data_IF_821021579158
#
_entry.id   IF_821021579158
#
_cell.length_a   1.000
_cell.length_b   1.000
_cell.length_c   1.000
_cell.angle_alpha   90.00
_cell.angle_beta   90.00
_cell.angle_gamma   90.00
#
_symmetry.space_group_name_H-M   'P 1'
#
loop_
_entity.id
_entity.type
_entity.pdbx_description
1 polymer ?
#
# COMPACT_ATOMS: atom_id res chain seq x y z
N UNK A 1 9.07 16.74 54.98
CA UNK A 1 9.45 16.30 53.93
C UNK A 1 9.41 14.83 53.13
N UNK A 2 9.43 13.86 54.46
CA UNK A 2 8.86 12.36 53.93
C UNK A 2 7.69 12.47 53.82
N UNK A 3 6.28 13.02 55.05
CA UNK A 3 4.94 12.78 54.62
C UNK A 3 4.64 13.10 53.25
N UNK A 4 5.07 14.61 52.79
CA UNK A 4 5.03 15.20 51.41
C UNK A 4 4.86 13.94 50.14
N UNK A 5 6.27 13.86 50.23
CA UNK A 5 6.67 12.83 49.51
C UNK A 5 5.94 11.46 49.17
N UNK A 6 5.50 10.54 50.78
CA UNK A 6 4.68 9.94 50.63
C UNK A 6 2.98 10.02 50.29
N UNK A 7 2.42 11.29 50.66
CA UNK A 7 0.94 11.46 49.57
C UNK A 7 1.46 12.37 48.07
N UNK A 8 2.07 12.33 47.67
CA UNK A 8 2.90 12.82 46.03
C UNK A 8 2.84 11.34 45.69
N UNK A 9 3.54 10.08 46.54
CA UNK A 9 3.85 8.93 46.21
C UNK A 9 1.99 7.55 45.35
N UNK A 10 1.00 8.20 46.64
CA UNK A 10 0.23 7.42 46.80
C UNK A 10 -1.00 8.42 45.32
N UNK A 11 -0.77 9.94 45.39
CA UNK A 11 -1.23 10.48 44.42
C UNK A 11 -1.15 9.72 42.64
N UNK A 12 0.26 9.27 42.28
CA UNK A 12 0.52 8.97 41.26
C UNK A 12 0.43 7.27 41.37
N UNK A 13 0.74 6.90 42.32
CA UNK A 13 0.41 5.58 42.37
C UNK A 13 -1.83 5.26 42.04
N UNK A 14 -2.21 6.43 42.62
CA UNK A 14 -4.02 6.47 42.08
C UNK A 14 -4.22 6.47 40.52
N UNK A 15 -3.46 8.17 40.18
CA UNK A 15 -3.32 7.69 38.59
C UNK A 15 -2.45 6.55 37.64
N UNK A 16 -1.83 6.27 38.25
CA UNK A 16 -1.22 4.93 37.30
C UNK A 16 -2.46 4.25 37.57
N UNK A 17 -2.95 3.74 38.66
CA UNK A 17 -3.89 2.48 38.88
C UNK A 17 -5.26 3.07 37.90
N UNK A 18 -5.72 3.97 38.06
CA UNK A 18 -6.97 5.07 37.37
C UNK A 18 -7.01 4.67 35.24
N UNK A 19 -5.44 5.03 35.38
CA UNK A 19 -4.86 4.54 33.86
C UNK A 19 -4.89 3.05 33.60
N UNK A 20 -4.22 2.32 34.11
CA UNK A 20 -3.76 1.12 33.89
C UNK A 20 -5.28 -0.52 34.14
N UNK A 21 -5.53 0.10 35.21
CA UNK A 21 -6.83 -0.93 35.47
C UNK A 21 -8.09 -0.88 34.55
N UNK A 22 -8.59 0.01 33.70
CA UNK A 22 -9.44 0.18 32.59
C UNK A 22 -8.87 -1.05 31.71
N UNK A 23 -7.17 -0.44 31.29
CA UNK A 23 -6.59 -1.04 30.23
C UNK A 23 -6.28 -2.61 30.12
N UNK A 24 -6.11 -2.71 31.64
CA UNK A 24 -5.73 -4.01 31.92
C UNK A 24 -7.12 -4.69 31.30
N UNK A 25 -7.77 -4.25 32.14
CA UNK A 25 -9.72 -5.07 31.77
C UNK A 25 -9.90 -5.30 30.37
N UNK A 26 -9.73 -4.20 29.71
CA UNK A 26 -10.14 -4.09 28.09
C UNK A 26 -9.13 -5.53 27.46
N UNK A 27 -7.92 -4.97 27.85
CA UNK A 27 -6.52 -6.34 27.38
C UNK A 27 -6.94 -7.69 27.53
N UNK A 28 -7.88 -8.36 28.81
CA UNK A 28 -8.24 -9.24 28.88
C UNK A 28 -9.98 -9.15 28.50
N UNK A 29 -10.34 -8.82 28.61
CA UNK A 29 -12.16 -8.88 27.89
C UNK A 29 -12.47 -8.56 26.44
N UNK A 30 -11.34 -7.70 25.66
CA UNK A 30 -11.67 -7.11 24.17
C UNK A 30 -11.16 -8.80 23.48
N UNK A 31 -12.08 -9.52 23.06
CA UNK A 31 -12.06 -11.00 22.42
C UNK A 31 -11.91 -9.57 20.76
N UNK A 32 -11.09 -9.84 19.71
CA UNK A 32 -10.77 -9.49 18.51
C UNK A 32 -11.80 -10.36 18.00
N UNK A 33 -12.55 -9.35 17.09
CA UNK A 33 -13.67 -10.03 16.37
C UNK A 33 -12.66 -10.61 15.05
N UNK A 34 -12.12 -11.16 14.80
CA UNK A 34 -11.21 -11.59 13.78
C UNK A 34 -12.14 -11.45 12.38
N UNK A 35 -12.13 -10.45 11.83
CA UNK A 35 -12.75 -10.46 10.35
C UNK A 35 -12.41 -12.13 9.58
N UNK A 36 -13.07 -12.42 9.00
CA UNK A 36 -12.84 -13.56 8.32
C UNK A 36 -11.39 -13.40 7.05
N UNK A 37 -10.72 -14.04 6.94
CA UNK A 37 -9.77 -13.93 5.79
C UNK A 37 -10.70 -13.82 4.23
N UNK A 38 -11.12 -13.08 3.33
CA UNK A 38 -11.65 -12.91 2.24
C UNK A 38 -10.81 -12.64 0.97
N UNK A 39 -11.10 -13.79 -0.31
CA UNK A 39 -10.40 -13.66 -1.81
C UNK A 39 -11.55 -13.76 -1.89
N UNK A 40 -11.88 -13.19 -3.45
CA UNK A 40 -12.55 -13.43 -4.58
C UNK A 40 -11.86 -14.54 -5.12
N UNK A 41 -12.78 -15.43 -5.79
CA UNK A 41 -12.24 -16.80 -6.47
C UNK A 41 -13.23 -16.81 -7.94
N UNK A 42 -12.00 -16.88 -8.97
CA UNK A 42 -12.67 -17.15 -10.31
C UNK A 42 -13.20 -18.32 -10.69
N UNK A 43 -12.96 -19.22 -9.61
CA UNK A 43 -13.08 -20.61 -10.43
C UNK A 43 -14.86 -20.67 -9.31
N UNK A 44 -15.09 -20.48 -8.09
CA UNK A 44 -16.61 -20.73 -7.81
C UNK A 44 -17.53 -19.39 -8.52
N UNK A 45 -16.66 -17.91 -8.58
CA UNK A 45 -17.56 -16.50 -9.21
C UNK A 45 -17.87 -15.46 -7.61
N UNK A 46 -17.62 -16.46 -6.93
CA UNK A 46 -17.48 -15.81 -5.55
C UNK A 46 -16.28 -15.46 -4.37
N UNK A 47 -16.35 -14.60 -3.45
CA UNK A 47 -15.83 -14.46 -2.06
C UNK A 47 -15.55 -16.15 -1.03
N UNK A 48 -14.62 -16.42 -1.13
CA UNK A 48 -14.28 -17.42 -0.26
C UNK A 48 -13.52 -16.71 0.95
N UNK A 49 -14.33 -17.17 1.96
CA UNK A 49 -13.78 -16.79 3.45
C UNK A 49 -13.14 -17.92 3.97
N UNK A 50 -12.15 -17.46 5.16
CA UNK A 50 -11.27 -18.19 6.03
C UNK A 50 -11.65 -17.62 7.70
N UNK A 51 -12.08 -17.59 8.49
CA UNK A 51 -12.32 -17.53 9.50
C UNK A 51 -12.55 -18.70 10.50
N UNK A 52 -11.90 -17.91 12.09
CA UNK A 52 -12.20 -18.75 13.15
C UNK A 52 -13.46 -18.90 13.83
N UNK A 53 -14.49 -19.97 14.31
CA UNK A 53 -15.76 -20.14 14.79
C UNK A 53 -15.21 -20.62 15.96
N UNK A 54 -16.27 -20.01 17.07
CA UNK A 54 -15.81 -20.41 18.16
C UNK A 54 -16.39 -21.99 18.49
N UNK A 55 -15.85 -22.56 19.02
CA UNK A 55 -15.63 -24.21 19.41
C UNK A 55 -15.64 -24.93 18.14
N UNK A 56 -15.44 -24.55 16.81
CA UNK A 56 -15.29 -25.75 15.18
C UNK A 56 -13.81 -24.91 14.65
N UNK A 57 -13.18 -24.52 15.45
CA UNK A 57 -11.83 -24.18 14.86
C UNK A 57 -11.96 -22.93 13.37
N UNK A 58 -10.93 -23.64 12.49
CA UNK A 58 -10.93 -22.98 11.39
C UNK A 58 -12.20 -23.33 10.16
N UNK A 59 -12.77 -22.65 9.68
CA UNK A 59 -13.88 -22.66 8.88
C UNK A 59 -13.45 -22.29 7.83
N UNK A 60 -13.72 -22.69 6.84
CA UNK A 60 -13.88 -21.89 5.21
C UNK A 60 -15.36 -22.53 4.48
N UNK A 61 -15.59 -21.59 4.31
CA UNK A 61 -17.10 -21.22 3.00
C UNK A 61 -17.21 -20.06 2.40
N UNK A 62 -18.36 -20.19 1.18
CA UNK A 62 -18.04 -19.20 0.76
C UNK A 62 -19.29 -18.36 1.15
N UNK A 63 -19.53 -16.96 0.01
CA UNK A 63 -21.02 -16.34 0.70
C UNK A 63 -22.38 -17.34 0.54
N UNK A 64 -22.25 -18.53 -0.15
CA UNK A 64 -23.56 -19.06 -0.08
C UNK A 64 -23.23 -20.10 0.70
N UNK A 65 -22.90 -20.17 1.97
CA UNK A 65 -22.50 -20.99 3.18
C UNK A 65 -22.23 -22.50 2.61
N UNK A 66 -21.70 -23.08 1.64
CA UNK A 66 -21.19 -23.89 1.40
C UNK A 66 -19.19 -24.18 2.48
N UNK A 67 -19.39 -25.16 2.65
CA UNK A 67 -17.97 -25.41 3.68
C UNK A 67 -17.57 -25.96 3.05
N UNK A 68 -16.02 -26.11 3.04
CA UNK A 68 -15.45 -26.83 2.07
C UNK A 68 -14.07 -27.17 2.92
N UNK A 69 -13.80 -28.49 2.72
CA UNK A 69 -12.35 -29.03 3.28
C UNK A 69 -10.88 -27.75 3.05
N UNK A 70 -10.20 -28.47 4.08
CA UNK A 70 -8.69 -27.35 3.00
C UNK A 70 -7.95 -27.22 1.93
N UNK A 71 -8.30 -28.87 1.69
CA UNK A 71 -7.83 -29.48 0.07
C UNK A 71 -8.95 -28.91 -0.89
N UNK A 72 -10.09 -28.98 -0.50
CA UNK A 72 -11.34 -27.93 -1.59
C UNK A 72 -10.88 -26.41 -1.63
N UNK A 73 -10.56 -26.19 -0.26
CA UNK A 73 -10.51 -24.67 -0.47
C UNK A 73 -9.17 -24.06 -1.62
N UNK A 74 -8.12 -25.03 -0.97
CA UNK A 74 -6.70 -24.54 -1.80
C UNK A 74 -7.55 -24.57 -3.42
N UNK A 75 -7.90 -25.60 -3.91
CA UNK A 75 -8.45 -25.86 -4.93
C UNK A 75 -9.17 -24.57 -5.69
N UNK A 76 -10.53 -23.87 -4.65
CA UNK A 76 -10.89 -22.92 -5.41
C UNK A 76 -10.25 -21.85 -5.37
N UNK A 77 -9.28 -21.80 -4.85
CA UNK A 77 -8.38 -20.21 -5.05
C UNK A 77 -6.93 -20.71 -5.27
N UNK A 78 -6.79 -20.96 -6.52
CA UNK A 78 -5.63 -21.87 -6.88
C UNK A 78 -4.12 -20.75 -7.24
N UNK A 79 -4.67 -19.67 -7.88
CA UNK A 79 -3.72 -18.69 -7.77
C UNK A 79 -2.89 -18.44 -5.86
N UNK A 80 -3.98 -18.03 -4.93
CA UNK A 80 -3.12 -17.87 -3.89
C UNK A 80 -2.59 -19.01 -2.94
N UNK A 81 -3.54 -20.67 -3.40
CA UNK A 81 -2.57 -21.52 -2.58
C UNK A 81 -1.80 -22.08 -3.51
N UNK A 82 -1.23 -21.62 -4.91
CA UNK A 82 -0.40 -22.36 -5.51
C UNK A 82 0.83 -22.96 -5.24
N UNK A 83 1.65 -23.17 -4.66
CA UNK A 83 2.82 -24.01 -3.57
C UNK A 83 1.99 -24.72 -3.15
N UNK A 84 0.87 -25.20 -2.66
CA UNK A 84 0.34 -25.94 -1.78
C UNK A 84 -0.22 -26.84 -2.59
N UNK A 85 -0.73 -26.43 -4.01
CA UNK A 85 -1.21 -27.16 -4.89
C UNK A 85 -0.20 -27.94 -5.76
N UNK A 86 0.68 -27.42 -5.79
CA UNK A 86 1.73 -27.95 -6.53
C UNK A 86 2.41 -29.02 -6.22
N UNK A 87 2.45 -28.94 -4.65
CA UNK A 87 3.45 -29.68 -3.42
C UNK A 87 1.91 -31.33 -3.71
N UNK A 88 1.05 -31.19 -3.69
CA UNK A 88 0.24 -31.63 -3.41
C UNK A 88 -0.56 -32.46 -5.08
N UNK A 89 0.80 -32.12 -6.03
CA UNK A 89 0.23 -32.61 -7.67
C UNK A 89 -1.54 -31.91 -8.11
N UNK A 90 -2.31 -31.16 -7.53
CA UNK A 90 -3.67 -30.23 -7.68
C UNK A 90 -3.57 -29.56 -8.71
N UNK A 91 -2.28 -28.53 -9.09
CA UNK A 91 -2.00 -27.49 -9.65
C UNK A 91 -2.87 -27.74 -10.96
N UNK A 92 -4.03 -26.60 -11.54
CA UNK A 92 -4.26 -27.05 -12.59
C UNK A 92 -3.59 -26.88 -13.37
N UNK A 93 -3.57 -27.31 -14.89
CA UNK A 93 -2.45 -27.61 -15.97
C UNK A 93 -2.85 -26.18 -17.12
N UNK A 94 -4.37 -26.11 -17.02
CA UNK A 94 -5.06 -25.32 -17.38
C UNK A 94 -6.22 -24.43 -16.99
N UNK A 95 -6.07 -22.88 -16.61
CA UNK A 95 -7.27 -22.14 -16.03
C UNK A 95 -7.43 -21.19 -17.26
N UNK A 96 -8.71 -21.05 -17.49
CA UNK A 96 -9.33 -20.29 -18.22
C UNK A 96 -8.71 -20.22 -20.11
N UNK A 97 -8.55 -21.33 -20.73
CA UNK A 97 -7.72 -21.91 -21.49
C UNK A 97 -6.24 -21.52 -21.91
N UNK A 98 -5.68 -20.89 -20.76
CA UNK A 98 -4.24 -20.48 -21.22
C UNK A 98 -3.42 -21.48 -19.83
N UNK A 99 -2.67 -21.75 -20.69
CA UNK A 99 -1.42 -22.98 -20.05
C UNK A 99 -0.88 -22.68 -18.31
N UNK A 100 -1.06 -23.13 -17.67
CA UNK A 100 -0.32 -22.16 -16.06
C UNK A 100 1.08 -22.53 -16.36
N UNK A 101 2.06 -22.26 -15.74
CA UNK A 101 3.37 -22.46 -15.19
C UNK A 101 3.54 -21.70 -13.68
N UNK A 102 4.05 -22.35 -12.99
CA UNK A 102 4.23 -21.99 -11.40
C UNK A 102 5.25 -20.74 -11.19
N UNK A 103 5.98 -20.46 -12.74
CA UNK A 103 6.81 -18.77 -13.06
C UNK A 103 5.86 -17.90 -12.99
N UNK A 104 4.77 -18.04 -14.42
CA UNK A 104 3.69 -17.09 -14.35
C UNK A 104 2.89 -16.46 -13.48
N UNK A 105 2.78 -17.84 -12.67
CA UNK A 105 1.55 -17.59 -10.79
C UNK A 105 2.86 -16.62 -10.33
N UNK A 106 3.69 -16.87 -9.94
CA UNK A 106 4.52 -15.89 -9.17
C UNK A 106 5.12 -14.24 -9.86
N UNK A 107 4.67 -14.35 -11.13
CA UNK A 107 5.60 -13.36 -12.11
C UNK A 107 3.74 -12.38 -11.88
N UNK A 108 2.72 -12.97 -11.96
CA UNK A 108 1.57 -12.54 -12.12
C UNK A 108 1.39 -11.79 -10.59
N UNK A 109 1.55 -12.32 -9.97
CA UNK A 109 0.30 -12.00 -8.61
C UNK A 109 1.45 -11.36 -7.65
N UNK A 110 0.84 -10.21 -7.11
CA UNK A 110 1.16 -9.50 -6.72
C UNK A 110 0.41 -9.16 -5.20
N UNK A 111 0.92 -8.48 -4.11
CA UNK A 111 0.10 -7.97 -2.94
C UNK A 111 0.87 -6.87 -2.40
N UNK A 112 -0.42 -5.88 -2.60
CA UNK A 112 -0.45 -3.97 -2.34
C UNK A 112 -1.07 -4.09 -1.17
N UNK A 113 -0.64 -3.11 -0.16
CA UNK A 113 -0.80 -2.50 1.52
C UNK A 113 -0.72 -1.56 1.23
N UNK A 114 -1.59 -0.08 1.33
CA UNK A 114 -1.41 1.14 2.40
C UNK A 114 -2.64 1.23 3.34
N UNK A 115 -1.57 1.73 4.88
CA UNK A 115 -2.44 2.30 6.01
C UNK A 115 -2.20 3.52 5.83
N UNK A 116 -3.53 4.41 6.64
CA UNK A 116 -3.41 5.92 6.46
C UNK A 116 -1.91 6.70 7.18
N UNK A 117 -1.32 5.59 8.11
CA UNK A 117 0.03 5.84 9.00
C UNK A 117 1.03 6.08 7.78
N UNK A 118 0.62 5.53 6.97
CA UNK A 118 2.23 5.51 5.82
C UNK A 118 2.15 6.60 5.05
N UNK A 119 0.69 7.59 4.93
CA UNK A 119 0.86 8.83 4.37
C UNK A 119 0.88 10.49 5.49
N UNK A 120 0.45 9.92 6.71
CA UNK A 120 -0.33 10.90 8.01
C UNK A 120 1.46 11.11 8.53
N UNK A 121 2.17 9.71 8.43
CA UNK A 121 3.82 9.90 9.51
C UNK A 121 4.37 11.09 9.01
N UNK A 122 5.32 11.79 9.63
CA UNK A 122 6.29 12.92 8.99
C UNK A 122 7.40 12.06 8.32
N UNK A 123 7.36 12.18 6.98
CA UNK A 123 8.75 11.71 5.97
C UNK A 123 9.58 12.65 6.15
N UNK A 124 10.69 12.17 5.61
CA UNK A 124 12.16 12.59 5.73
C UNK A 124 12.04 13.49 4.38
N UNK A 125 12.06 14.70 3.99
CA UNK A 125 12.52 15.10 2.49
C UNK A 125 13.65 14.57 1.97
N UNK A 126 14.47 13.59 1.94
CA UNK A 126 15.61 13.37 1.35
C UNK A 126 15.05 11.68 0.67
N UNK A 127 16.03 11.39 -0.54
CA UNK A 127 15.00 10.53 -1.42
C UNK A 127 16.18 9.54 -1.73
N UNK A 128 16.75 8.45 -1.57
CA UNK A 128 17.50 7.88 -2.49
C UNK A 128 16.88 7.53 -4.01
N UNK A 129 18.20 8.18 -5.11
CA UNK A 129 17.40 7.82 -6.51
C UNK A 129 18.57 6.85 -7.27
N UNK A 130 18.19 5.37 -7.50
CA UNK A 130 18.71 4.04 -7.56
C UNK A 130 18.52 4.34 -9.50
N UNK A 131 19.66 3.26 -9.77
CA UNK A 131 19.51 3.62 -11.24
C UNK A 131 18.92 2.63 -11.76
N UNK A 132 18.13 2.88 -12.28
CA UNK A 132 17.11 2.04 -12.84
C UNK A 132 17.84 1.01 -14.59
N UNK A 133 18.94 1.11 -14.44
CA UNK A 133 19.51 -0.02 -15.78
C UNK A 133 20.94 -0.05 -15.59
N UNK A 134 21.27 -0.66 -14.38
CA UNK A 134 22.56 -0.33 -13.22
C UNK A 134 23.41 -1.61 -14.58
N UNK A 135 22.58 -2.30 -15.52
CA UNK A 135 23.55 -3.80 -15.83
C UNK A 135 23.58 -5.01 -14.78
N UNK A 136 22.88 -4.56 -13.61
CA UNK A 136 23.46 -5.65 -12.78
C UNK A 136 22.18 -6.21 -12.06
N UNK A 137 22.07 -7.60 -11.52
CA UNK A 137 20.89 -8.19 -10.71
C UNK A 137 20.75 -7.66 -9.39
N UNK A 138 21.49 -6.76 -8.76
CA UNK A 138 21.21 -6.20 -7.65
C UNK A 138 21.30 -4.92 -7.38
N UNK A 139 20.24 -4.10 -7.18
CA UNK A 139 20.09 -2.76 -6.74
C UNK A 139 21.65 -2.23 -6.18
N UNK A 140 22.04 -1.51 -6.37
CA UNK A 140 23.05 -0.88 -5.40
C UNK A 140 22.27 0.53 -4.73
N UNK A 141 22.43 1.14 -3.30
CA UNK A 141 22.17 2.00 -2.65
C UNK A 141 23.15 3.20 -3.34
N UNK A 142 22.95 4.21 -3.38
CA UNK A 142 23.43 5.69 -3.94
C UNK A 142 23.88 6.15 -3.11
N UNK A 143 25.24 6.85 -3.32
CA UNK A 143 26.35 7.55 -2.19
C UNK A 143 25.38 9.05 -2.05
N UNK A 144 24.60 9.37 -2.57
CA UNK A 144 23.84 10.46 -2.55
C UNK A 144 22.34 10.27 -2.23
N UNK A 145 21.48 11.32 -2.02
CA UNK A 145 19.98 11.46 -1.49
C UNK A 145 19.84 12.78 -2.12
N UNK A 146 18.46 12.48 -3.00
CA UNK A 146 18.01 13.91 -3.47
C UNK A 146 16.79 14.72 -2.50
N UNK A 147 16.34 15.52 -2.35
CA UNK A 147 15.58 17.19 -2.30
C UNK A 147 15.08 17.65 -3.32
N UNK A 148 13.87 18.07 -3.87
CA UNK A 148 13.11 19.06 -4.16
C UNK A 148 12.86 20.25 -3.76
N UNK A 149 13.48 21.54 -4.23
CA UNK A 149 13.29 22.78 -3.34
C UNK A 149 12.83 23.37 -4.18
N UNK A 150 12.22 24.88 -4.21
CA UNK A 150 11.81 25.89 -4.81
C UNK A 150 12.33 26.59 -6.02
N UNK A 151 13.60 25.78 -5.88
CA UNK A 151 14.80 26.29 -6.72
C UNK A 151 14.52 25.02 -8.14
N UNK A 152 15.06 24.01 -7.51
CA UNK A 152 15.39 22.81 -8.17
C UNK A 152 15.60 21.26 -7.44
N UNK A 153 15.87 20.30 -7.96
CA UNK A 153 16.29 19.44 -7.82
C UNK A 153 17.83 19.23 -7.06
N UNK A 154 18.18 19.08 -5.45
CA UNK A 154 19.32 18.99 -5.21
C UNK A 154 19.65 17.68 -4.75
N UNK A 155 20.70 17.31 -4.88
CA UNK A 155 21.64 15.60 -4.58
C UNK A 155 22.88 16.25 -3.53
N UNK A 156 22.58 15.64 -2.74
CA UNK A 156 23.26 15.92 -1.09
C UNK A 156 24.31 14.15 -1.06
N UNK A 157 25.44 14.61 -0.89
CA UNK A 157 26.39 13.34 -0.73
C UNK A 157 26.10 13.04 0.61
N UNK A 158 25.97 11.77 0.93
CA UNK A 158 25.59 11.43 2.50
C UNK A 158 26.92 11.32 3.43
N UNK A 159 28.29 11.05 2.67
CA UNK A 159 29.62 11.17 3.58
C UNK A 159 29.98 12.34 3.87
N UNK A 160 29.64 13.49 2.97
CA UNK A 160 30.25 14.97 3.02
C UNK A 160 29.14 16.19 3.13
N UNK A 161 28.20 15.82 3.30
CA UNK A 161 26.39 16.29 3.36
C UNK A 161 26.52 17.93 2.77
N UNK A 162 27.30 17.57 1.50
CA UNK A 162 27.56 18.63 0.79
C UNK A 162 26.74 18.77 -0.90
N UNK A 163 26.52 19.59 -1.85
CA UNK A 163 25.47 19.89 -2.50
C UNK A 163 26.48 19.09 -4.02
N UNK A 164 25.89 18.46 -4.61
CA UNK A 164 26.73 17.63 -5.96
C UNK A 164 26.14 18.60 -6.85
N UNK A 165 26.22 19.65 -6.97
CA UNK A 165 26.28 20.82 -8.12
C UNK A 165 25.96 20.68 -9.23
N UNK A 166 26.78 19.66 -10.06
CA UNK A 166 26.70 19.01 -11.44
C UNK A 166 25.44 18.46 -11.71
N UNK A 167 25.56 17.14 -11.17
CA UNK A 167 24.11 16.21 -10.85
C UNK A 167 22.74 16.51 -10.32
N UNK A 168 22.73 18.18 -9.71
CA UNK A 168 21.50 18.77 -9.25
C UNK A 168 21.29 19.72 -10.26
N UNK A 169 22.06 20.14 -11.32
CA UNK A 169 21.82 20.96 -12.39
C UNK A 169 21.62 20.01 -13.32
N UNK A 170 22.26 19.45 -13.73
CA UNK A 170 21.66 18.10 -15.04
C UNK A 170 20.54 17.95 -14.41
N UNK A 171 19.60 17.19 -13.69
CA UNK A 171 18.87 17.03 -13.74
C UNK A 171 17.95 18.27 -13.40
N UNK A 172 17.34 19.33 -12.89
CA UNK A 172 16.94 20.68 -12.63
C UNK A 172 16.62 21.19 -14.20
N UNK A 173 18.01 21.05 -15.26
CA UNK A 173 17.29 21.46 -16.82
C UNK A 173 16.17 20.45 -17.13
N UNK A 174 16.65 19.27 -16.93
CA UNK A 174 16.08 18.10 -17.37
C UNK A 174 14.48 18.04 -16.87
N UNK A 175 14.05 18.60 -16.04
CA UNK A 175 12.78 18.54 -15.37
C UNK A 175 12.20 19.70 -15.73
N UNK A 176 12.97 20.98 -16.19
CA UNK A 176 12.96 22.24 -16.45
C UNK A 176 12.29 22.21 -18.12
N UNK A 177 13.36 21.45 -18.76
CA UNK A 177 12.57 20.97 -20.16
C UNK A 177 11.83 20.15 -20.42
N UNK A 178 10.80 20.12 -19.51
CA UNK A 178 9.67 19.14 -19.73
C UNK A 178 8.55 20.25 -18.50
N UNK A 179 9.12 20.97 -18.29
CA UNK A 179 7.80 22.47 -17.91
C UNK A 179 7.95 22.26 -16.61
N UNK A 180 8.65 21.08 -16.16
CA UNK A 180 8.26 20.84 -14.12
C UNK A 180 8.22 22.28 -13.57
N UNK A 181 7.32 22.21 -12.66
CA UNK A 181 7.30 23.57 -11.71
C UNK A 181 7.39 23.17 -10.48
N UNK A 182 8.39 24.06 -9.77
CA UNK A 182 8.99 23.51 -8.30
C UNK A 182 8.24 24.34 -7.50
N UNK A 183 8.02 23.90 -6.28
CA UNK A 183 8.50 22.55 -5.59
C UNK A 183 7.66 21.39 -6.45
N UNK A 184 8.34 20.34 -6.15
CA UNK A 184 7.16 19.39 -5.91
C UNK A 184 5.98 19.15 -4.69
N UNK A 185 4.72 18.75 -4.88
CA UNK A 185 3.74 18.76 -3.82
C UNK A 185 3.76 17.70 -3.03
N UNK A 186 3.95 16.13 -4.34
CA UNK A 186 4.06 14.59 -3.85
C UNK A 186 5.61 14.34 -4.47
N UNK A 187 6.23 13.26 -3.88
CA UNK A 187 7.09 12.66 -3.65
C UNK A 187 7.18 11.33 -3.70
N UNK A 188 7.18 10.46 -4.74
CA UNK A 188 6.35 8.90 -4.45
C UNK A 188 7.66 7.56 -5.18
N UNK A 189 8.09 7.32 -4.38
CA UNK A 189 8.92 6.09 -4.68
C UNK A 189 9.31 5.04 -3.69
N UNK A 190 10.22 4.28 -4.29
CA UNK A 190 10.78 2.66 -3.53
C UNK A 190 11.83 2.91 -2.80
N UNK A 191 12.26 2.99 -1.48
CA UNK A 191 13.64 2.98 -1.35
C UNK A 191 14.75 2.28 -1.28
N UNK A 192 13.85 1.19 -1.07
CA UNK A 192 14.56 -0.27 -0.88
C UNK A 192 15.17 -0.42 -1.75
N UNK A 193 16.30 -1.06 -1.91
CA UNK A 193 17.30 -2.04 -2.62
C UNK A 193 16.85 -3.75 -3.25
N UNK A 194 15.64 -3.98 -2.04
CA UNK A 194 15.13 -5.58 -2.52
C UNK A 194 14.62 -5.84 -3.58
N UNK A 195 13.80 -4.92 -4.21
CA UNK A 195 13.40 -5.21 -5.20
C UNK A 195 13.90 -5.73 -6.45
N UNK A 196 13.52 -6.37 -7.73
CA UNK A 196 13.82 -6.96 -8.68
C UNK A 196 14.37 -5.70 -9.73
N UNK A 197 14.07 -4.29 -9.72
CA UNK A 197 14.33 -3.33 -10.79
C UNK A 197 13.69 -2.14 -9.55
N UNK A 198 13.97 -0.95 -10.98
CA UNK A 198 13.77 0.20 -9.96
C UNK A 198 12.63 1.13 -10.92
N UNK A 199 11.56 1.63 -10.70
CA UNK A 199 11.20 2.65 -11.73
C UNK A 199 11.22 4.16 -11.10
N UNK A 200 12.21 4.27 -10.35
CA UNK A 200 12.47 5.82 -9.92
C UNK A 200 11.03 6.45 -8.81
N UNK A 201 10.95 7.53 -9.40
CA UNK A 201 10.18 8.23 -8.64
C UNK A 201 8.98 8.58 -9.62
N UNK A 202 7.37 8.48 -9.27
CA UNK A 202 6.59 9.66 -9.82
C UNK A 202 6.08 11.41 -8.94
N UNK A 203 6.19 12.24 -9.02
CA UNK A 203 6.40 13.46 -8.94
C UNK A 203 5.07 14.08 -9.06
N UNK A 204 4.33 14.94 -8.41
CA UNK A 204 3.65 15.86 -8.79
C UNK A 204 4.17 17.17 -8.65
N UNK A 205 3.99 18.33 -9.50
CA UNK A 205 4.67 19.07 -9.53
C UNK A 205 3.76 20.19 -8.81
N UNK A 206 3.85 21.60 -8.85
CA UNK A 206 3.57 22.57 -7.87
C UNK A 206 1.88 22.70 -8.32
N UNK A 207 1.39 22.45 -9.97
CA UNK A 207 0.10 22.79 -11.04
C UNK A 207 -0.09 21.34 -10.36
N UNK A 208 0.29 20.47 -10.07
CA UNK A 208 -0.38 18.60 -9.35
C UNK A 208 -0.48 18.19 -11.04
N UNK A 209 0.61 18.57 -11.77
CA UNK A 209 0.54 17.98 -12.91
C UNK A 209 1.85 16.53 -12.99
N UNK A 210 1.73 15.05 -13.34
CA UNK A 210 2.38 13.94 -13.17
C UNK A 210 3.19 13.57 -13.96
N UNK A 211 4.55 13.77 -13.31
CA UNK A 211 5.78 13.43 -13.81
C UNK A 211 6.66 12.43 -13.38
N UNK A 212 7.16 11.30 -14.27
CA UNK A 212 8.06 10.00 -13.83
C UNK A 212 9.40 10.75 -13.74
N UNK A 213 10.13 10.46 -13.11
CA UNK A 213 11.55 11.06 -12.86
C UNK A 213 12.23 9.37 -12.10
N UNK A 214 13.50 9.05 -12.90
CA UNK A 214 14.31 8.42 -12.98
C UNK A 214 15.90 8.16 -13.26
N UNK A 215 16.99 7.63 -13.04
CA UNK A 215 18.17 7.91 -13.12
C UNK A 215 17.99 6.25 -14.10
N UNK A 216 18.57 6.86 -16.03
CA UNK A 216 19.29 5.79 -16.51
C UNK A 216 19.95 5.66 -17.21
N UNK A 217 21.20 4.94 -16.65
CA UNK A 217 22.81 5.06 -17.18
C UNK A 217 23.66 5.89 -16.61
N UNK A 218 23.14 6.98 -15.82
CA UNK A 218 23.52 7.88 -14.78
C UNK A 218 23.00 9.56 -15.35
N UNK A 219 21.89 9.12 -16.49
CA UNK A 219 21.69 10.04 -16.81
C UNK A 219 19.88 10.52 -16.13
N UNK A 220 19.69 11.56 -16.14
CA UNK A 220 18.35 11.83 -15.82
C UNK A 220 17.04 11.49 -16.96
N UNK A 221 16.13 10.44 -16.86
CA UNK A 221 14.66 10.64 -17.52
C UNK A 221 13.83 11.12 -17.04
N UNK A 222 13.26 12.06 -17.97
CA UNK A 222 12.07 13.12 -17.12
C UNK A 222 10.65 12.45 -18.19
N UNK A 223 9.65 12.28 -17.72
CA UNK A 223 8.49 12.20 -18.63
C UNK A 223 7.19 12.87 -17.78
N UNK A 224 6.85 13.67 -18.62
CA UNK A 224 5.45 14.65 -18.10
C UNK A 224 4.27 13.39 -18.71
N UNK A 225 3.62 13.34 -17.93
CA UNK A 225 2.09 12.30 -18.32
C UNK A 225 0.95 13.17 -18.17
N UNK A 226 0.28 13.13 -19.46
CA UNK A 226 -0.63 13.86 -19.38
C UNK A 226 -1.78 13.16 -18.83
N UNK A 227 -2.92 13.94 -18.10
CA UNK A 227 -3.99 13.88 -17.31
C UNK A 227 -4.71 13.91 -18.05
N UNK A 228 -6.00 13.23 -17.86
CA UNK A 228 -7.20 13.29 -18.22
C UNK A 228 -7.66 14.69 -17.62
N UNK A 229 -8.83 15.32 -18.80
CA UNK A 229 -9.51 16.41 -18.18
C UNK A 229 -10.03 16.70 -17.04
N UNK A 230 -9.98 17.57 -16.35
CA UNK A 230 -10.72 18.24 -15.01
C UNK A 230 -10.31 16.84 -13.79
N UNK A 231 -9.28 15.73 -13.74
CA UNK A 231 -8.55 14.91 -13.23
C UNK A 231 -7.68 15.90 -12.19
N UNK A 232 -7.58 15.85 -11.13
CA UNK A 232 -6.59 16.75 -10.35
C UNK A 232 -6.38 15.31 -8.54
N UNK A 233 -5.21 14.89 -9.33
CA UNK A 233 -4.78 13.72 -8.43
C UNK A 233 -4.56 14.35 -7.12
N UNK A 234 -4.52 13.64 -5.85
CA UNK A 234 -4.18 14.07 -4.55
C UNK A 234 -3.09 13.02 -4.32
N UNK A 235 -2.75 11.69 -4.20
CA UNK A 235 -2.41 10.88 -3.48
C UNK A 235 -1.64 9.67 -4.62
N UNK A 236 -0.21 9.56 -4.56
CA UNK A 236 0.17 8.53 -5.60
C UNK A 236 1.39 7.14 -4.76
N UNK A 237 1.01 6.07 -5.92
CA UNK A 237 1.74 4.75 -4.79
C UNK A 237 2.38 4.42 -6.15
N UNK A 238 3.96 4.73 -6.10
CA UNK A 238 4.12 3.64 -7.00
C UNK A 238 4.31 1.87 -6.65
N UNK A 239 4.25 1.72 -8.01
CA UNK A 239 4.28 0.03 -7.78
C UNK A 239 5.36 -0.42 -8.92
N UNK A 240 5.67 -1.78 -8.33
CA UNK A 240 7.21 -2.51 -8.92
C UNK A 240 6.82 -3.69 -9.04
N UNK A 241 5.24 -4.47 -9.40
CA UNK A 241 5.17 -5.73 -9.32
C UNK A 241 5.68 -6.36 -10.27
N UNK A 242 6.54 -7.76 -9.98
CA UNK A 242 7.26 -8.56 -10.97
C UNK A 242 6.76 -8.66 -12.89
N UNK A 243 4.92 -8.52 -12.52
CA UNK A 243 4.53 -8.51 -14.14
C UNK A 243 4.89 -6.90 -14.55
N UNK A 244 4.95 -6.00 -14.22
CA UNK A 244 5.44 -4.67 -14.99
C UNK A 244 3.96 -4.42 -15.71
N UNK A 245 2.96 -4.57 -15.22
CA UNK A 245 1.95 -3.98 -15.68
C UNK A 245 1.30 -2.42 -15.28
N UNK A 246 1.39 -3.12 -14.17
CA UNK A 246 1.07 -1.33 -13.49
C UNK A 246 2.08 -0.50 -12.73
N UNK A 247 2.42 0.62 -12.58
CA UNK A 247 2.88 1.69 -12.47
C UNK A 247 2.96 2.27 -11.24
N UNK A 248 1.58 2.39 -10.98
CA UNK A 248 1.41 3.20 -10.26
C UNK A 248 -0.45 2.76 -9.55
N UNK A 249 -0.15 3.19 -8.23
CA UNK A 249 -1.86 3.49 -8.19
C UNK A 249 -1.54 4.98 -7.84
N UNK A 250 -3.40 5.34 -7.90
CA UNK A 250 -3.34 7.36 -7.49
C UNK A 250 -4.73 7.31 -7.02
N UNK A 251 -5.13 8.43 -6.44
CA UNK A 251 -6.31 9.04 -5.84
C UNK A 251 -6.38 10.38 -6.87
N UNK A 252 -7.70 10.59 -7.14
CA UNK A 252 -7.76 11.88 -6.93
C UNK A 252 -8.62 12.73 -5.37
N UNK A 253 -8.82 14.14 -5.76
CA UNK A 253 -9.48 14.75 -4.91
C UNK A 253 -10.70 14.65 -4.37
N UNK A 254 -11.75 13.15 -5.20
CA UNK A 254 -12.70 13.18 -5.23
C UNK A 254 -13.05 11.69 -4.25
N UNK A 255 -11.67 11.21 -4.04
CA UNK A 255 -11.34 9.86 -3.40
C UNK A 255 -11.85 8.58 -4.56
N UNK A 256 -11.66 8.95 -5.52
CA UNK A 256 -12.03 7.84 -6.64
C UNK A 256 -10.63 7.44 -6.96
N UNK A 257 -10.24 5.81 -7.23
CA UNK A 257 -8.81 5.04 -7.48
C UNK A 257 -8.55 5.05 -8.26
N UNK A 258 -7.64 5.20 -9.50
CA UNK A 258 -7.04 4.61 -10.46
C UNK A 258 -5.93 3.91 -10.47
N UNK A 259 -5.51 3.14 -11.63
CA UNK A 259 -4.57 3.02 -12.12
C UNK A 259 -3.37 3.41 -13.28
N UNK A 260 -2.31 3.45 -13.09
CA UNK A 260 -1.68 4.24 -13.96
C UNK A 260 -0.81 2.37 -14.29
N UNK A 261 -1.23 2.72 -16.04
CA UNK A 261 -0.49 1.28 -16.37
C UNK A 261 1.27 1.96 -17.04
N UNK A 262 1.80 0.45 -16.87
CA UNK A 262 3.55 1.46 -16.97
C UNK A 262 4.05 1.63 -18.45
N UNK A 263 3.46 0.27 -19.40
CA UNK A 263 3.88 0.70 -20.65
C UNK A 263 3.14 2.12 -21.73
N UNK A 264 1.95 1.87 -21.49
CA UNK A 264 1.31 3.16 -21.94
C UNK A 264 0.96 4.30 -21.14
N UNK A 265 1.40 4.67 -20.03
CA UNK A 265 0.75 5.44 -19.21
C UNK A 265 -0.49 6.08 -19.23
N UNK A 266 -1.54 5.07 -19.66
CA UNK A 266 -2.51 5.46 -19.90
C UNK A 266 -3.02 4.99 -17.90
N UNK A 267 -4.06 6.03 -18.05
CA UNK A 267 -4.69 6.23 -16.36
C UNK A 267 -6.23 6.08 -16.56
N UNK A 268 -6.59 4.50 -15.87
CA UNK A 268 -7.83 4.16 -16.13
C UNK A 268 -8.30 4.19 -14.75
N UNK A 269 -9.47 4.60 -14.67
CA UNK A 269 -10.60 4.42 -13.57
C UNK A 269 -10.88 3.36 -12.87
N UNK A 270 -10.71 2.52 -11.85
CA UNK A 270 -11.20 1.36 -10.92
C UNK A 270 -12.66 1.13 -11.11
N UNK A 271 -13.41 0.53 -10.79
CA UNK A 271 -14.88 0.04 -10.23
C UNK A 271 -14.70 -0.25 -8.86
N UNK A 272 -13.78 0.75 -7.79
CA UNK A 272 -14.04 0.71 -6.68
C UNK A 272 -14.51 2.66 -6.09
N UNK A 273 -15.98 2.65 -5.51
CA UNK A 273 -16.40 4.01 -5.45
C UNK A 273 -15.94 4.84 -4.65
N UNK A 274 -15.15 4.53 -3.56
CA UNK A 274 -14.28 5.72 -2.69
C UNK A 274 -13.29 5.12 -2.22
N UNK A 275 -12.28 5.63 -1.84
CA UNK A 275 -10.97 5.34 -0.96
C UNK A 275 -10.10 6.27 -0.74
N UNK A 276 -10.34 7.02 1.04
CA UNK A 276 -9.52 7.76 1.44
C UNK A 276 -8.30 7.51 1.92
N UNK A 277 -7.29 7.86 1.31
CA UNK A 277 -5.95 7.27 1.74
C UNK A 277 -5.39 7.76 3.46
N UNK A 278 -6.15 8.82 3.46
CA UNK A 278 -5.59 9.21 4.81
C UNK A 278 -6.34 8.79 6.06
N UNK A 279 -7.76 8.35 5.75
CA UNK A 279 -8.36 7.54 7.01
C UNK A 279 -8.86 5.86 6.71
N UNK A 280 -8.78 5.54 5.56
CA UNK A 280 -9.01 4.19 5.09
C UNK A 280 -7.84 2.78 4.94
N UNK A 281 -7.71 1.83 5.37
CA UNK A 281 -6.82 0.71 4.49
C UNK A 281 -6.98 0.27 3.08
N UNK A 282 -6.04 0.34 2.75
CA UNK A 282 -6.13 -0.81 1.34
C UNK A 282 -5.53 -1.81 1.37
N UNK A 283 -5.50 -2.64 1.19
CA UNK A 283 -4.86 -4.34 0.80
C UNK A 283 -5.31 -4.52 -0.44
N UNK A 284 -4.68 -5.12 -1.66
CA UNK A 284 -4.99 -5.27 -2.91
C UNK A 284 -4.26 -6.53 -3.20
N UNK A 285 -4.85 -7.84 -3.07
CA UNK A 285 -4.64 -8.88 -3.40
C UNK A 285 -5.15 -9.39 -4.65
N UNK A 286 -3.92 -9.32 -6.35
CA UNK A 286 -4.00 -9.27 -7.25
C UNK A 286 -3.40 -10.52 -8.18
N UNK A 287 -4.13 -10.86 -8.50
CA UNK A 287 -3.74 -11.96 -9.98
C UNK A 287 -3.71 -11.88 -11.48
N UNK A 288 -3.51 -12.62 -12.44
CA UNK A 288 -3.58 -12.54 -13.57
C UNK A 288 -5.06 -12.37 -13.93
N UNK A 289 -6.26 -12.39 -13.53
CA UNK A 289 -7.92 -12.91 -13.43
C UNK A 289 -8.25 -11.98 -13.46
N UNK A 290 -8.06 -11.78 -11.41
CA UNK A 290 -8.52 -10.87 -10.76
C UNK A 290 -7.86 -10.12 -9.43
N UNK A 291 -8.55 -9.42 -8.85
CA UNK A 291 -7.96 -8.38 -7.81
C UNK A 291 -8.88 -8.50 -6.88
N UNK A 292 -8.96 -9.12 -5.67
CA UNK A 292 -9.31 -8.74 -4.66
C UNK A 292 -9.01 -7.52 -4.12
N UNK A 293 -9.96 -6.13 -3.84
CA UNK A 293 -9.26 -5.30 -2.91
C UNK A 293 -10.16 -5.31 -1.99
N UNK A 294 -9.71 -4.95 -0.53
CA UNK A 294 -10.18 -4.54 0.99
C UNK A 294 -10.04 -3.25 1.04
N UNK A 295 -11.17 -2.57 1.07
CA UNK A 295 -11.13 -1.58 1.70
C UNK A 295 -11.74 -1.57 3.19
N UNK A 296 -10.81 -1.00 4.31
CA UNK A 296 -10.84 -1.10 5.36
C UNK A 296 -11.38 0.48 6.09
N UNK A 297 -12.11 0.86 6.31
CA UNK A 297 -12.80 2.13 6.79
C UNK A 297 -12.77 1.93 8.33
N UNK A 298 -13.19 3.31 8.64
CA UNK A 298 -13.58 3.07 10.43
C UNK A 298 -14.46 2.56 11.24
N UNK A 299 -15.81 2.70 9.94
CA UNK A 299 -17.12 1.97 10.34
C UNK A 299 -17.28 0.58 9.46
N UNK A 300 -16.59 0.53 8.48
CA UNK A 300 -17.00 -0.72 7.65
C UNK A 300 -15.78 -1.23 6.98
N UNK A 301 -16.19 -2.79 6.57
CA UNK A 301 -14.95 -3.51 5.93
C UNK A 301 -15.58 -4.03 4.86
N UNK A 302 -14.77 -3.56 3.43
CA UNK A 302 -15.52 -3.42 1.99
C UNK A 302 -14.49 -4.45 1.46
N UNK A 303 -15.02 -5.35 0.77
CA UNK A 303 -14.55 -6.16 -0.40
C UNK A 303 -14.93 -6.31 -1.75
N UNK A 304 -13.68 -5.68 -2.87
CA UNK A 304 -14.30 -5.50 -4.00
C UNK A 304 -13.68 -6.57 -4.98
N UNK A 305 -14.18 -7.19 -6.06
CA UNK A 305 -13.49 -8.32 -6.82
C UNK A 305 -13.44 -7.13 -8.26
N UNK A 306 -12.42 -6.85 -8.60
CA UNK A 306 -12.34 -6.33 -10.34
C UNK A 306 -11.51 -7.35 -11.03
N UNK A 307 -11.83 -7.29 -12.43
CA UNK A 307 -11.42 -7.46 -13.63
C UNK A 307 -9.61 -7.01 -13.66
N UNK A 308 -8.97 -7.85 -14.19
CA UNK A 308 -7.57 -7.67 -14.27
C UNK A 308 -7.18 -6.92 -15.11
N UNK A 309 -7.98 -7.38 -16.46
CA UNK A 309 -7.65 -6.47 -17.24
C UNK A 309 -7.87 -4.90 -17.69
N UNK A 310 -9.28 -4.68 -16.95
CA UNK A 310 -10.21 -3.45 -17.24
C UNK A 310 -10.50 -2.82 -16.20
N UNK A 311 -10.42 -3.43 -14.63
CA UNK A 311 -10.08 -3.07 -13.14
C UNK A 311 -11.56 -2.62 -13.11
N UNK A 312 -12.66 -2.96 -13.86
CA UNK A 312 -14.19 -3.10 -13.96
C UNK A 312 -14.79 -3.52 -12.28
N UNK A 313 -15.27 -3.43 -11.41
CA UNK A 313 -16.05 -4.09 -10.61
C UNK A 313 -16.80 -5.51 -11.22
N UNK A 314 -16.60 -6.11 -10.78
CA UNK A 314 -17.12 -7.81 -10.72
C UNK A 314 -18.03 -7.97 -9.65
N UNK A 315 -17.68 -8.01 -8.55
CA UNK A 315 -18.84 -8.18 -7.27
C UNK A 315 -18.22 -7.63 -6.13
N UNK A 316 -19.14 -7.33 -5.58
CA UNK A 316 -18.92 -6.49 -3.62
C UNK A 316 -19.01 -7.14 -2.79
N UNK A 317 -18.81 -7.39 -1.68
CA UNK A 317 -19.17 -7.39 0.16
C UNK A 317 -18.66 -6.48 0.86
N UNK A 318 -20.02 -5.88 1.70
CA UNK A 318 -20.11 -4.79 2.41
C UNK A 318 -20.10 -5.65 3.87
N UNK A 319 -19.28 -5.30 4.76
CA UNK A 319 -19.24 -5.87 6.01
C UNK A 319 -19.19 -4.69 6.79
N UNK A 320 -20.32 -4.65 8.51
CA UNK A 320 -19.83 -3.93 9.31
C UNK A 320 -18.48 -3.81 10.05
N UNK A 321 -17.81 -2.95 9.75
CA UNK A 321 -16.43 -3.39 10.42
C UNK A 321 -16.54 -2.92 12.50
N UNK A 322 -16.39 -3.74 13.17
CA UNK A 322 -15.99 -3.68 14.84
C UNK A 322 -14.25 -3.28 14.75
N UNK A 323 -14.00 -2.54 14.53
CA UNK A 323 -12.71 -2.25 14.68
C UNK A 323 -12.66 -1.73 16.00
N UNK A 324 -13.24 -2.12 17.31
CA UNK A 324 -12.86 -2.36 18.88
C UNK A 324 -11.34 -1.60 18.52
N UNK A 325 -11.28 -0.09 18.83
CA UNK A 325 -10.05 0.59 19.37
C UNK A 325 -9.74 0.20 20.76
N UNK A 326 -8.95 -0.82 21.64
CA UNK A 326 -8.78 -0.63 22.86
C UNK A 326 -8.96 0.89 23.53
N UNK A 327 -10.21 0.87 24.23
CA UNK A 327 -10.66 1.88 24.87
C UNK A 327 -9.01 2.79 26.28
N UNK A 328 -8.83 3.95 25.69
CA UNK A 328 -7.73 4.05 26.46
C UNK A 328 -6.96 5.49 25.85
N UNK A 329 -5.46 5.82 27.02
CA UNK A 329 -5.15 6.66 26.49
C UNK A 329 -3.99 6.58 25.68
N UNK A 330 -4.09 6.52 24.43
CA UNK A 330 -3.00 6.70 23.30
C UNK A 330 -2.33 8.00 23.44
N UNK A 331 -0.62 8.01 22.61
CA UNK A 331 -0.12 9.09 22.44
C UNK A 331 0.54 9.14 21.14
N UNK A 332 -0.17 8.13 19.83
CA UNK A 332 0.07 7.64 19.27
C UNK A 332 -1.67 7.63 18.32
N UNK A 333 -1.29 8.56 16.94
CA UNK A 333 -2.56 8.41 15.87
C UNK A 333 -2.33 7.81 14.66
N UNK A 334 -3.19 7.41 13.84
CA UNK A 334 -3.02 6.22 13.08
C UNK A 334 -3.55 7.80 11.44
N UNK A 335 -4.51 8.44 12.08
CA UNK A 335 -4.98 9.87 11.58
C UNK A 335 -4.17 11.00 11.35
N UNK A 336 -2.96 11.70 12.28
CA UNK A 336 -1.93 12.32 12.59
C UNK A 336 -1.03 12.12 12.62
N UNK A 337 -0.01 13.69 12.97
CA UNK A 337 1.52 13.50 12.76
C UNK A 337 1.79 13.75 14.30
N UNK A 338 0.94 13.79 15.35
CA UNK A 338 1.23 14.88 16.31
C UNK A 338 0.92 13.62 17.78
N UNK A 339 2.19 13.42 18.56
CA UNK A 339 2.11 12.70 19.83
C UNK A 339 1.70 14.08 20.94
N UNK A 340 0.52 13.32 21.17
CA UNK A 340 -0.35 14.02 21.92
C UNK A 340 -1.65 13.02 22.71
N UNK A 341 -1.57 13.37 23.78
CA UNK A 341 -2.45 12.20 24.77
C UNK A 341 -4.17 12.24 24.23
N UNK A 342 -4.69 11.40 23.61
CA UNK A 342 -5.93 10.99 23.17
C UNK A 342 -6.79 9.95 24.32
N UNK A 343 -8.04 9.73 24.09
CA UNK A 343 -8.75 9.13 24.75
C UNK A 343 -9.45 8.38 23.57
N UNK A 344 -9.48 7.52 22.83
CA UNK A 344 -10.36 6.21 22.11
C UNK A 344 -10.60 5.22 23.20
#
# INVERSE_FOLDING_TARGET
MRRFSTILLYVTIAFLLLWQLPWCYNFFVVKPEKTPFTLYSFVIGDFAQMGQEEGKGTVRRDLAGNIYSEAAFDSILPMFYFRQLMSDERFPDTIQGIAMTPKMVQTENFNFRSVPSDINAPSIGLYPLMESMSGRVDLKMPDDVFRITSKGIEFIDMATNSVKEDKSLQFTEAMTKKDFRFPATEIVGNPTVKKEYDEGYLLLDADRRLFHLKQVKGRPYVRAITLPEGLTLEHLYLTEFRNKKTLAFMTDVNKAFYVLQNRTYEIVKTGIPAFDPETDALTIIGNMFDWTVRVTTPASDNYYALDANDYSLIKKLENESNVHSMPGITFTSYTDKYVMPRFE
#
